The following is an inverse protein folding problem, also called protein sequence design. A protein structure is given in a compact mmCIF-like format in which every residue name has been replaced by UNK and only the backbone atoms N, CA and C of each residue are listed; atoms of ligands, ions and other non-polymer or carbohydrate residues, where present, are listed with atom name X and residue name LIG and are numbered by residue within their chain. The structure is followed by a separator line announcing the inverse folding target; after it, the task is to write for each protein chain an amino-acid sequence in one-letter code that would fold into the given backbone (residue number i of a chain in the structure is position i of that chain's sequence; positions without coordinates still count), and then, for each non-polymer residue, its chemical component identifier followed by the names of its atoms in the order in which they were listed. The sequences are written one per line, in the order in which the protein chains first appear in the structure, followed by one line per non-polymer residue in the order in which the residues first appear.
data_IF_692970310694
#
_entry.id   IF_692970310694
#
_cell.length_a   1.000
_cell.length_b   1.000
_cell.length_c   1.000
_cell.angle_alpha   90.00
_cell.angle_beta   90.00
_cell.angle_gamma   90.00
#
_symmetry.space_group_name_H-M   'P 1'
#
loop_
_entity.id
_entity.type
_entity.pdbx_description
1 polymer ?
#
# COMPACT_ATOMS: atom_id res chain seq x y z
N UNK A 1 -6.89 5.58 18.09
CA UNK A 1 -6.86 4.18 18.08
C UNK A 1 -7.45 3.75 16.75
N UNK A 2 -6.11 3.79 15.54
CA UNK A 2 -7.01 3.68 14.29
C UNK A 2 -6.64 1.99 14.27
N UNK A 3 -7.20 0.79 14.95
CA UNK A 3 -6.94 -0.40 14.21
C UNK A 3 -7.46 -0.26 12.74
N UNK A 4 -7.44 -0.27 11.82
CA UNK A 4 -7.10 -0.86 10.79
C UNK A 4 -6.45 -0.63 9.65
N UNK A 5 -4.71 -0.50 10.07
CA UNK A 5 -3.13 0.35 8.96
C UNK A 5 -2.84 -1.23 8.38
N UNK A 6 -3.34 -2.08 8.73
CA UNK A 6 -2.81 -3.55 8.33
C UNK A 6 -4.15 -4.73 8.61
N UNK A 7 -4.97 -4.27 8.20
CA UNK A 7 -6.41 -5.76 8.51
C UNK A 7 -6.25 -6.63 7.49
N UNK A 8 -5.27 -7.75 8.36
CA UNK A 8 -5.30 -9.27 8.02
C UNK A 8 -5.05 -9.20 6.54
N UNK A 9 -4.11 -8.82 5.65
CA UNK A 9 -3.85 -9.20 4.84
C UNK A 9 -2.94 -10.83 4.48
N UNK A 10 -3.71 -11.56 5.57
CA UNK A 10 -3.56 -12.86 5.43
C UNK A 10 -4.67 -14.05 4.99
N UNK A 11 -4.41 -14.28 3.65
CA UNK A 11 -5.37 -15.69 3.31
C UNK A 11 -6.95 -15.14 3.39
N UNK A 12 -7.26 -14.69 1.76
CA UNK A 12 -8.61 -14.29 1.59
C UNK A 12 -8.20 -15.48 -0.02
N UNK A 13 -9.54 -15.87 -0.42
CA UNK A 13 -8.81 -17.27 -1.37
C UNK A 13 -9.59 -16.36 -2.70
N UNK A 14 -8.83 -16.41 -3.72
CA UNK A 14 -9.37 -15.86 -5.02
C UNK A 14 -10.55 -16.27 -5.69
N UNK A 15 -11.69 -15.77 -5.64
CA UNK A 15 -13.19 -15.87 -5.23
C UNK A 15 -13.87 -15.30 -4.45
N UNK A 16 -13.57 -14.66 -3.38
CA UNK A 16 -13.91 -13.72 -2.35
C UNK A 16 -14.19 -12.31 -2.93
N UNK A 17 -15.60 -11.62 -3.13
CA UNK A 17 -15.92 -9.97 -3.45
C UNK A 17 -15.38 -9.14 -2.46
N UNK A 18 -14.59 -9.44 -1.35
CA UNK A 18 -13.92 -8.99 -0.23
C UNK A 18 -12.18 -8.83 -0.45
N UNK A 19 -11.84 -9.19 -1.20
CA UNK A 19 -10.38 -8.59 -1.86
C UNK A 19 -10.07 -7.51 -1.89
N UNK A 20 -9.52 -6.02 -1.18
CA UNK A 20 -9.19 -5.09 -1.85
C UNK A 20 -7.99 -4.74 -2.42
N UNK A 21 -8.62 -4.21 -3.42
CA UNK A 21 -7.72 -3.69 -4.71
C UNK A 21 -6.27 -3.20 -4.29
N UNK A 22 -6.36 -2.32 -3.01
CA UNK A 22 -5.94 -1.46 -2.74
C UNK A 22 -5.27 -1.36 -1.38
N UNK A 23 -4.08 -0.60 -0.64
CA UNK A 23 -3.79 -0.52 0.08
C UNK A 23 -3.90 1.12 0.92
N UNK A 24 -4.14 1.10 2.20
CA UNK A 24 -4.06 2.05 2.66
C UNK A 24 -2.93 2.09 3.62
N UNK A 25 -2.12 3.57 3.62
CA UNK A 25 -0.88 3.78 4.42
C UNK A 25 -0.98 5.73 5.25
N UNK A 26 -0.51 5.31 6.56
CA UNK A 26 -0.20 6.33 6.84
C UNK A 26 0.46 7.73 5.75
N UNK A 27 0.17 8.54 5.73
CA UNK A 27 1.40 9.30 4.92
C UNK A 27 2.50 9.82 5.11
N UNK A 28 3.58 9.32 4.62
CA UNK A 28 5.06 9.43 4.57
C UNK A 28 5.63 10.74 3.93
N UNK A 29 7.17 10.84 4.66
CA UNK A 29 7.48 12.14 4.61
C UNK A 29 7.60 12.59 3.05
N UNK A 30 8.10 11.55 1.66
CA UNK A 30 8.23 12.18 0.54
C UNK A 30 6.98 12.12 -0.05
N UNK A 31 5.18 12.10 0.54
CA UNK A 31 3.52 12.00 -0.03
C UNK A 31 3.56 13.48 0.74
N UNK A 32 3.91 13.89 2.21
CA UNK A 32 3.99 15.08 2.54
C UNK A 32 4.49 16.08 1.62
N UNK A 33 5.52 16.35 0.61
CA UNK A 33 6.22 17.28 0.33
C UNK A 33 5.39 17.38 -0.96
N UNK A 34 4.14 16.13 -1.39
CA UNK A 34 3.37 16.58 -2.50
C UNK A 34 1.92 17.12 -2.02
N UNK A 35 1.82 17.36 -0.99
CA UNK A 35 1.05 18.03 0.24
C UNK A 35 1.05 19.39 0.05
N UNK A 36 2.27 20.21 0.34
CA UNK A 36 2.26 21.54 0.99
C UNK A 36 2.06 22.78 0.17
N UNK A 37 1.37 22.40 -1.14
CA UNK A 37 0.45 22.71 -2.14
C UNK A 37 -1.30 23.33 -1.83
N UNK A 38 -1.24 23.20 -0.42
CA UNK A 38 -2.80 23.34 -0.18
C UNK A 38 -3.90 22.49 -0.81
N UNK A 39 -3.24 21.00 -1.32
CA UNK A 39 -4.36 20.54 -2.17
C UNK A 39 -4.77 19.27 -0.82
N UNK A 40 -6.35 19.26 -1.12
CA UNK A 40 -7.20 17.96 -0.33
C UNK A 40 -6.83 17.12 -1.26
N UNK A 41 -7.41 17.04 -2.24
CA UNK A 41 -6.92 15.12 -2.99
C UNK A 41 -6.08 15.19 -4.10
N UNK A 42 -5.27 14.57 -4.61
CA UNK A 42 -4.60 14.65 -5.69
C UNK A 42 -4.26 12.17 -5.93
N UNK A 43 -2.50 12.89 -6.77
CA UNK A 43 -2.26 11.51 -6.95
C UNK A 43 -1.16 11.41 -6.22
N UNK A 44 -0.89 10.34 -6.46
CA UNK A 44 0.63 9.73 -5.57
C UNK A 44 1.48 9.46 -6.97
N UNK A 45 2.59 9.91 -6.79
CA UNK A 45 3.43 9.41 -8.10
C UNK A 45 5.00 8.83 -7.40
N UNK A 46 5.61 7.55 -8.17
CA UNK A 46 6.67 7.33 -7.32
C UNK A 46 7.28 8.37 -7.40
N UNK A 47 8.18 9.17 -6.59
CA UNK A 47 9.05 9.95 -6.89
C UNK A 47 10.46 10.24 -7.60
N UNK A 48 10.91 8.68 -7.88
CA UNK A 48 11.95 7.83 -8.80
C UNK A 48 11.45 7.90 -10.28
N UNK A 49 10.59 7.22 -11.02
CA UNK A 49 9.73 7.57 -12.13
C UNK A 49 8.78 8.22 -12.37
N UNK A 50 8.61 8.96 -12.14
CA UNK A 50 6.80 9.61 -11.64
C UNK A 50 5.51 8.99 -12.31
N UNK A 51 5.65 7.52 -12.05
CA UNK A 51 4.35 6.51 -12.55
C UNK A 51 3.33 6.45 -11.39
N UNK A 52 1.95 6.78 -11.85
CA UNK A 52 0.90 6.72 -11.02
C UNK A 52 1.35 5.17 -10.00
N UNK A 53 1.29 5.56 -8.64
CA UNK A 53 0.21 4.72 -8.21
C UNK A 53 0.10 4.30 -7.12
N UNK A 54 -0.97 6.03 -6.81
CA UNK A 54 -2.23 5.40 -6.23
C UNK A 54 -2.61 7.00 -6.05
N UNK A 55 -3.24 7.54 -5.27
CA UNK A 55 -3.98 9.14 -4.62
C UNK A 55 -4.24 8.86 -3.37
N UNK A 56 -4.74 10.45 -2.58
CA UNK A 56 -4.67 10.71 -1.45
C UNK A 56 -6.27 11.87 -1.91
N UNK A 57 -6.66 11.67 0.01
CA UNK A 57 -8.02 12.70 -0.19
C UNK A 57 -7.60 12.74 1.68
N UNK A 58 -7.86 13.81 2.27
CA UNK A 58 -8.27 14.58 3.54
C UNK A 58 -9.24 13.94 3.78
N UNK A 59 -10.75 14.03 3.32
CA UNK A 59 -11.31 13.69 3.55
C UNK A 59 -12.00 12.20 3.36
N UNK A 60 -11.04 11.34 2.45
CA UNK A 60 -11.35 9.98 2.90
C UNK A 60 -12.08 9.54 1.99
N UNK A 61 -12.12 8.24 1.44
CA UNK A 61 -12.49 7.63 0.05
C UNK A 61 -13.09 5.72 1.22
N UNK A 62 -14.05 5.58 0.27
CA UNK A 62 -14.16 4.29 0.35
C UNK A 62 -13.55 3.05 -0.22
N UNK A 63 -12.83 2.52 0.23
CA UNK A 63 -12.35 0.95 0.20
C UNK A 63 -12.92 0.29 -0.80
N UNK A 64 -12.82 -0.57 -1.74
CA UNK A 64 -13.48 -1.73 -2.70
C UNK A 64 -14.00 -2.57 -1.51
N UNK A 65 -14.03 -2.77 -0.43
CA UNK A 65 -14.44 -3.89 0.56
C UNK A 65 -15.92 -2.80 1.58
N UNK A 66 -16.06 -1.72 0.67
CA UNK A 66 -16.75 -1.02 1.73
C UNK A 66 -16.80 -0.25 2.75
N UNK A 67 -15.74 -0.42 2.96
CA UNK A 67 -14.91 0.32 4.47
C UNK A 67 -14.52 2.27 4.27
N UNK A 68 -15.04 2.62 4.88
CA UNK A 68 -14.63 4.00 4.62
C UNK A 68 -13.22 4.51 5.56
N UNK A 69 -12.21 5.21 4.73
CA UNK A 69 -11.06 5.13 5.29
C UNK A 69 -10.69 7.09 5.31
N UNK A 70 -10.20 7.36 6.40
CA UNK A 70 -10.36 9.07 6.84
C UNK A 70 -8.58 9.16 7.41
N UNK A 71 -7.79 10.00 7.14
CA UNK A 71 -7.42 10.09 5.98
C UNK A 71 -7.23 9.04 4.81
N UNK A 72 -7.18 9.40 3.44
CA UNK A 72 -7.40 7.90 2.57
C UNK A 72 -6.23 8.25 1.59
N UNK A 73 -5.13 7.81 1.69
CA UNK A 73 -3.82 7.56 1.34
C UNK A 73 -3.58 5.98 0.56
N UNK A 74 -4.20 6.15 -0.89
CA UNK A 74 -4.62 4.87 -1.52
C UNK A 74 -3.45 4.68 -2.44
N UNK A 75 -2.74 3.16 -2.41
CA UNK A 75 -1.61 3.01 -3.48
C UNK A 75 -2.55 1.29 -3.93
N UNK A 76 -2.17 1.43 -5.25
CA UNK A 76 -2.84 0.41 -5.82
C UNK A 76 -1.90 -0.76 -6.46
N UNK A 77 -2.94 -2.09 -5.80
CA UNK A 77 -2.22 -3.03 -5.43
C UNK A 77 -1.02 -3.47 -6.86
N UNK A 78 -2.03 -3.08 -7.72
CA UNK A 78 -1.69 -3.46 -9.08
C UNK A 78 -0.28 -2.78 -10.10
N UNK A 79 0.23 -1.98 -8.63
CA UNK A 79 1.39 -0.78 -9.37
C UNK A 79 2.37 -0.59 -8.37
N UNK A 80 2.39 -1.61 -7.25
CA UNK A 80 3.25 -2.08 -6.19
C UNK A 80 3.40 -3.48 -5.55
N UNK A 81 4.71 -4.02 -5.36
CA UNK A 81 4.81 -4.85 -4.48
C UNK A 81 4.76 -5.01 -3.45
N UNK A 82 4.09 -5.83 -2.07
CA UNK A 82 4.18 -5.52 -0.66
C UNK A 82 5.43 -7.17 -0.43
N UNK A 83 6.43 -6.18 0.44
CA UNK A 83 7.60 -7.19 0.60
C UNK A 83 7.72 -7.39 2.50
N UNK A 84 7.35 -8.09 2.54
CA UNK A 84 7.51 -8.81 4.42
C UNK A 84 9.20 -8.65 4.81
N UNK A 85 9.67 -8.09 5.84
CA UNK A 85 10.67 -8.80 6.89
C UNK A 85 10.89 -10.08 6.78
N UNK A 86 9.91 -10.70 6.82
CA UNK A 86 10.30 -11.83 6.82
C UNK A 86 10.55 -12.95 5.54
N UNK A 87 10.75 -12.31 4.51
CA UNK A 87 10.91 -12.89 3.01
C UNK A 87 12.27 -12.92 3.23
N UNK A 88 13.18 -12.26 4.15
CA UNK A 88 15.07 -11.83 3.53
C UNK A 88 15.73 -13.42 4.62
N UNK A 89 14.94 -14.22 4.67
CA UNK A 89 14.91 -15.55 5.56
C UNK A 89 15.44 -16.42 4.67
N UNK A 90 14.23 -16.18 3.47
CA UNK A 90 14.48 -17.44 2.71
C UNK A 90 15.46 -17.20 1.16
N UNK A 91 16.53 -16.05 1.49
CA UNK A 91 17.17 -15.78 -0.11
C UNK A 91 18.46 -15.87 0.70
N UNK A 92 19.06 -15.89 2.11
CA UNK A 92 19.87 -16.47 2.40
C UNK A 92 20.52 -18.15 2.17
N UNK A 93 19.00 -19.02 2.58
CA UNK A 93 19.04 -20.30 2.43
C UNK A 93 19.50 -20.96 1.16
N UNK A 94 19.48 -20.08 -0.02
CA UNK A 94 18.83 -21.08 -1.14
C UNK A 94 20.26 -20.45 -1.99
N UNK A 95 21.44 -19.46 -1.61
CA UNK A 95 22.62 -19.57 -2.25
C UNK A 95 23.61 -19.89 -1.38
N UNK A 96 23.65 -20.65 -0.26
CA UNK A 96 24.71 -21.47 0.51
C UNK A 96 24.23 -23.05 -0.03
N UNK A 97 23.19 -23.52 -0.67
CA UNK A 97 22.90 -24.85 -0.87
C UNK A 97 23.51 -24.93 -2.24
N UNK A 98 23.68 -24.37 -3.43
CA UNK A 98 24.60 -24.54 -4.54
C UNK A 98 25.89 -24.59 -4.46
N UNK A 99 26.66 -24.76 -3.51
CA UNK A 99 27.72 -24.89 -3.11
C UNK A 99 28.21 -26.42 -2.34
N UNK A 100 27.36 -27.21 -2.53
CA UNK A 100 27.73 -28.60 -2.21
C UNK A 100 27.29 -29.21 -3.38
#
# INVERSE_FOLDING_TARGET
MFKNMIGEVHKKNPGDQNQCTSIFVEPIKWMNSAMEDDVSEGKLLCPKCKAKIGSFDWSGSYCSCGSKIVPAFQLQMSRVDVITVKDNVKKKNKHEKKRV
#
